data_IF_044766222871
#
_entry.id   IF_044766222871
#
_cell.length_a   1.000
_cell.length_b   1.000
_cell.length_c   1.000
_cell.angle_alpha   90.00
_cell.angle_beta   90.00
_cell.angle_gamma   90.00
#
_symmetry.space_group_name_H-M   'P 1'
#
loop_
_entity.id
_entity.type
_entity.pdbx_description
1 polymer ?
#
# COMPACT_ATOMS: atom_id res chain seq x y z
N UNK A 1 -0.33 9.01 5.08
CA UNK A 1 0.76 9.35 5.06
C UNK A 1 1.95 9.19 6.24
N UNK A 2 1.11 8.85 7.34
CA UNK A 2 2.21 8.89 8.34
C UNK A 2 3.20 7.84 8.87
N UNK A 3 2.94 6.91 8.30
CA UNK A 3 3.97 5.98 8.02
C UNK A 3 5.29 6.50 7.12
N UNK A 4 5.06 7.16 5.75
CA UNK A 4 6.11 7.15 4.65
C UNK A 4 6.89 8.22 5.75
N UNK A 5 5.88 9.40 6.47
CA UNK A 5 6.40 10.45 7.35
C UNK A 5 7.52 10.22 8.38
N UNK A 6 7.05 9.27 8.83
CA UNK A 6 7.91 8.97 10.05
C UNK A 6 9.19 8.43 9.35
N UNK A 7 9.09 7.51 8.67
CA UNK A 7 10.27 6.50 8.17
C UNK A 7 11.11 7.51 7.22
N UNK A 8 11.00 8.82 7.32
CA UNK A 8 11.84 9.56 6.97
C UNK A 8 12.64 9.99 7.80
N UNK A 9 12.44 9.83 9.11
CA UNK A 9 13.57 10.07 10.57
C UNK A 9 14.26 9.14 11.11
N UNK A 10 15.57 9.33 10.55
CA UNK A 10 16.39 8.14 11.56
C UNK A 10 16.49 7.79 12.78
N UNK A 11 15.37 8.55 13.45
CA UNK A 11 14.65 7.77 14.83
C UNK A 11 13.33 7.16 14.83
N UNK A 12 13.32 6.50 13.84
CA UNK A 12 12.06 6.12 13.75
C UNK A 12 11.67 4.82 14.37
N UNK A 13 11.13 4.75 15.70
CA UNK A 13 11.11 3.45 16.46
C UNK A 13 9.49 3.33 16.27
N UNK A 14 9.36 1.90 15.27
CA UNK A 14 8.43 1.31 14.87
C UNK A 14 6.73 0.86 16.09
N UNK A 15 8.07 0.48 17.52
CA UNK A 15 6.98 0.40 18.76
C UNK A 15 6.41 1.35 18.81
N UNK A 16 6.50 2.39 18.81
CA UNK A 16 6.15 3.73 19.49
C UNK A 16 5.08 4.40 18.60
N UNK A 17 5.06 4.12 16.98
CA UNK A 17 4.22 4.16 15.73
C UNK A 17 2.85 3.24 16.50
N UNK A 18 3.33 1.89 16.85
CA UNK A 18 2.12 0.83 17.12
C UNK A 18 0.92 1.30 18.14
N UNK A 19 2.22 2.30 19.28
CA UNK A 19 0.99 2.51 20.56
C UNK A 19 0.19 3.75 20.47
N UNK A 20 0.90 5.01 19.77
CA UNK A 20 0.50 6.20 19.27
C UNK A 20 -0.99 5.66 18.33
N UNK A 21 -1.01 4.57 17.22
CA UNK A 21 -1.55 4.15 16.89
C UNK A 21 -3.36 3.62 17.63
N UNK A 22 -2.34 2.48 18.61
CA UNK A 22 -3.54 1.96 19.46
C UNK A 22 -4.11 2.63 20.43
N UNK A 23 -4.12 3.91 20.52
CA UNK A 23 -4.91 5.19 21.32
C UNK A 23 -5.80 5.74 20.48
N UNK A 24 -5.54 5.23 18.92
CA UNK A 24 -6.60 6.43 18.69
C UNK A 24 -8.13 5.35 18.62
N UNK A 25 -9.40 5.95 18.55
CA UNK A 25 -10.59 5.43 18.74
C UNK A 25 -10.82 4.94 17.50
N UNK A 26 -10.32 5.11 16.25
CA UNK A 26 -10.69 4.21 14.98
C UNK A 26 -9.75 2.73 14.86
N UNK A 27 -8.97 2.70 15.87
CA UNK A 27 -7.82 1.08 15.90
C UNK A 27 -8.21 1.09 17.27
N UNK A 28 -8.92 1.13 17.86
CA UNK A 28 -9.37 0.21 19.34
C UNK A 28 -10.63 -1.00 19.00
N UNK A 29 -9.77 -1.69 19.34
CA UNK A 29 -10.22 -3.46 18.49
C UNK A 29 -9.33 -4.16 17.53
N UNK A 30 -8.99 -3.19 16.89
CA UNK A 30 -8.16 -3.55 15.54
C UNK A 30 -6.55 -3.70 16.15
N UNK A 31 -6.39 -3.51 17.41
CA UNK A 31 -4.56 -3.31 17.56
C UNK A 31 -3.62 -4.90 17.32
N UNK A 32 -4.33 -6.06 17.01
CA UNK A 32 -3.88 -6.86 16.94
C UNK A 32 -3.28 -7.40 15.08
N UNK A 33 -4.46 -6.63 14.86
CA UNK A 33 -4.45 -6.28 13.16
C UNK A 33 -3.16 -5.47 13.01
N UNK A 34 -3.04 -3.97 13.02
CA UNK A 34 -2.22 -3.23 13.12
C UNK A 34 -0.75 -3.27 13.62
N UNK A 35 -0.88 -4.38 14.69
CA UNK A 35 0.94 -4.86 15.02
C UNK A 35 0.92 -6.20 14.34
N UNK A 36 0.21 -6.84 13.10
CA UNK A 36 0.71 -7.60 12.43
C UNK A 36 1.11 -7.09 10.83
N UNK A 37 0.56 -6.19 10.65
CA UNK A 37 0.23 -4.68 9.72
C UNK A 37 1.40 -4.42 9.41
N UNK A 38 1.50 -3.19 10.39
CA UNK A 38 2.76 -2.29 10.59
C UNK A 38 4.34 -2.29 10.24
N UNK A 39 4.29 -4.01 10.96
CA UNK A 39 5.97 -4.10 10.49
C UNK A 39 5.89 -4.75 9.47
N UNK A 40 4.86 -5.24 8.67
CA UNK A 40 4.59 -5.49 6.95
C UNK A 40 5.06 -4.45 6.25
N UNK A 41 3.86 -3.68 6.49
CA UNK A 41 4.16 -1.79 5.81
C UNK A 41 5.53 -1.40 5.54
N UNK A 42 6.16 -1.80 6.82
CA UNK A 42 7.32 -0.63 6.54
C UNK A 42 8.65 -1.32 6.26
N UNK A 43 8.30 -2.75 6.23
CA UNK A 43 9.54 -3.44 5.25
C UNK A 43 9.03 -3.30 3.78
N UNK A 44 8.02 -2.98 3.32
CA UNK A 44 8.03 -2.87 2.22
C UNK A 44 7.97 -1.06 1.48
N UNK A 45 7.60 -0.19 2.62
CA UNK A 45 8.27 0.87 2.49
C UNK A 45 9.78 1.47 2.42
N UNK A 46 10.34 0.16 3.32
CA UNK A 46 11.71 0.63 3.12
C UNK A 46 12.21 -0.08 2.14
N UNK A 47 11.96 -0.67 1.06
CA UNK A 47 12.17 -1.15 0.12
C UNK A 47 11.99 -0.42 -0.84
N UNK A 48 11.28 1.14 -0.83
CA UNK A 48 10.92 2.01 -1.75
C UNK A 48 12.21 3.19 -1.99
N UNK A 49 12.87 3.55 -2.78
CA UNK A 49 14.46 4.48 -2.44
C UNK A 49 13.85 5.76 -2.02
N UNK A 50 14.83 6.07 -1.30
CA UNK A 50 14.43 7.18 -0.63
C UNK A 50 13.67 8.26 -1.29
N UNK A 51 14.63 8.57 -2.36
CA UNK A 51 14.19 9.99 -3.19
C UNK A 51 13.07 9.56 -4.25
N UNK A 52 12.11 8.26 -4.31
CA UNK A 52 10.79 7.62 -4.74
C UNK A 52 10.07 8.20 -3.55
N UNK A 53 10.16 7.65 -2.41
CA UNK A 53 9.00 7.92 -0.63
C UNK A 53 9.19 9.34 -0.66
N UNK A 54 10.14 10.48 -0.90
CA UNK A 54 9.94 11.67 -1.23
C UNK A 54 9.14 12.71 -2.19
N UNK A 55 9.27 11.75 -3.71
CA UNK A 55 7.80 11.88 -4.44
C UNK A 55 6.55 11.50 -4.19
N UNK A 56 6.46 10.13 -3.63
CA UNK A 56 5.21 10.04 -3.43
C UNK A 56 4.55 11.07 -2.16
N UNK A 57 5.27 11.65 -0.98
CA UNK A 57 4.94 12.90 -0.32
C UNK A 57 4.49 14.15 -1.09
N UNK A 58 5.29 14.50 -1.83
CA UNK A 58 5.14 15.96 -2.51
C UNK A 58 4.11 15.37 -3.56
N UNK A 59 3.48 14.22 -3.87
CA UNK A 59 2.28 14.36 -5.04
C UNK A 59 1.12 14.31 -4.22
N UNK A 60 0.95 14.41 -2.90
CA UNK A 60 -0.49 14.46 -2.00
C UNK A 60 -1.22 13.63 -2.48
N UNK A 61 -1.42 13.12 -3.73
CA UNK A 61 -2.40 12.29 -4.29
C UNK A 61 -2.62 10.86 -3.81
N UNK A 62 -3.05 10.05 -2.92
CA UNK A 62 -3.38 8.93 -2.61
C UNK A 62 -3.79 7.73 -3.22
N UNK A 63 -4.69 8.00 -3.77
CA UNK A 63 -6.07 7.48 -4.48
C UNK A 63 -4.96 6.11 -5.91
N UNK A 64 -4.57 5.38 -5.41
CA UNK A 64 -3.62 4.67 -5.70
C UNK A 64 -4.13 3.72 -6.70
N UNK A 65 -5.59 3.23 -6.33
CA UNK A 65 -6.69 2.65 -7.60
C UNK A 65 -6.10 3.90 -9.02
N UNK A 66 -6.95 5.09 -8.43
CA UNK A 66 -7.37 6.15 -9.62
C UNK A 66 -5.92 6.60 -10.43
N UNK A 67 -4.62 6.37 -9.50
CA UNK A 67 -3.96 6.46 -10.68
C UNK A 67 -3.54 5.60 -11.28
N UNK A 68 -3.36 4.32 -10.88
CA UNK A 68 -3.22 2.76 -12.09
C UNK A 68 -3.89 2.79 -12.92
N UNK A 69 -5.76 3.38 -12.55
CA UNK A 69 -6.46 3.19 -13.41
C UNK A 69 -6.17 4.55 -14.80
N UNK A 70 -5.84 5.25 -14.32
CA UNK A 70 -5.57 6.71 -15.49
C UNK A 70 -3.95 5.81 -15.99
N UNK A 71 -3.46 5.43 -15.26
CA UNK A 71 -2.72 4.47 -16.71
C UNK A 71 -2.39 3.28 -17.06
N UNK A 72 -4.04 2.75 -17.12
CA UNK A 72 -4.05 1.77 -17.64
C UNK A 72 -3.86 1.38 -19.03
N UNK A 73 -4.35 2.44 -20.05
CA UNK A 73 -3.79 2.21 -21.10
C UNK A 73 -2.69 1.77 -21.90
N UNK A 74 -1.22 3.06 -20.64
CA UNK A 74 0.05 2.58 -21.28
C UNK A 74 0.41 1.40 -20.38
N UNK A 75 -0.05 0.56 -19.45
CA UNK A 75 0.25 -0.68 -19.23
C UNK A 75 -0.15 -1.77 -19.81
N UNK A 76 -1.02 -1.20 -20.76
CA UNK A 76 -1.54 -2.37 -21.38
C UNK A 76 -0.70 -2.71 -22.26
N UNK A 77 -0.60 -1.56 -22.74
CA UNK A 77 0.59 -1.20 -24.35
C UNK A 77 2.57 -1.88 -23.46
N UNK A 78 3.02 -1.60 -22.26
CA UNK A 78 3.90 -1.90 -21.97
C UNK A 78 4.20 -3.21 -21.82
N UNK A 79 3.23 -3.90 -21.08
CA UNK A 79 3.18 -4.81 -21.10
C UNK A 79 2.20 -6.58 -22.16
N UNK A 80 2.10 -5.91 -23.48
CA UNK A 80 1.17 -6.56 -24.17
C UNK A 80 -0.02 -7.12 -23.74
N UNK A 81 -0.90 -6.49 -22.63
CA UNK A 81 -1.81 -7.23 -21.78
C UNK A 81 -2.87 -6.61 -22.74
N UNK A 82 -3.89 -7.43 -23.26
CA UNK A 82 -5.05 -7.53 -23.77
C UNK A 82 -5.78 -6.54 -22.74
N UNK A 83 -5.78 -7.25 -21.25
CA UNK A 83 -7.10 -6.49 -20.10
C UNK A 83 -6.38 -6.41 -19.29
N UNK A 84 -6.60 -5.25 -18.13
CA UNK A 84 -5.85 -4.97 -17.03
C UNK A 84 -7.07 -4.50 -16.36
N UNK A 85 -7.08 -4.74 -14.90
CA UNK A 85 -8.25 -4.34 -13.97
C UNK A 85 -7.48 -4.48 -12.99
N UNK A 86 -7.93 -3.22 -12.40
CA UNK A 86 -7.44 -2.76 -10.92
C UNK A 86 -8.14 -3.15 -9.89
N UNK A 87 -8.25 -3.71 -8.65
CA UNK A 87 -9.24 -3.65 -7.58
C UNK A 87 -8.64 -3.49 -5.93
N UNK A 88 -9.70 -2.98 -5.21
CA UNK A 88 -9.01 -2.83 -4.14
C UNK A 88 -8.97 -3.71 -3.04
N UNK A 89 -8.54 -4.23 -2.37
CA UNK A 89 -8.27 -5.66 -1.53
C UNK A 89 -9.71 -6.08 -0.58
N UNK A 90 -11.16 -5.22 -0.60
CA UNK A 90 -11.85 -5.11 -0.24
C UNK A 90 -12.85 -5.02 -1.04
N UNK A 91 -12.75 -4.89 -2.27
CA UNK A 91 -13.89 -5.18 -3.47
C UNK A 91 -14.65 -6.32 -3.55
N UNK A 92 -15.73 -5.91 -3.56
CA UNK A 92 -16.44 -7.91 -3.56
C UNK A 92 -16.61 -8.29 -4.89
N UNK A 93 -16.41 -7.24 -6.17
CA UNK A 93 -16.62 -7.43 -7.55
C UNK A 93 -15.13 -8.27 -7.65
N UNK A 94 -14.06 -8.25 -7.40
CA UNK A 94 -12.72 -8.36 -7.50
C UNK A 94 -12.64 -9.94 -8.62
N UNK A 95 -11.78 -9.69 -9.59
CA UNK A 95 -11.59 -11.30 -10.49
C UNK A 95 -10.16 -11.40 -9.28
N UNK A 96 -10.05 -12.68 -8.63
CA UNK A 96 -9.20 -13.03 -7.75
C UNK A 96 -8.90 -14.45 -8.06
N UNK A 97 -9.37 -15.46 -8.84
CA UNK A 97 -8.41 -16.81 -8.48
C UNK A 97 -8.18 -17.53 -7.82
N UNK A 98 -6.77 -16.90 -7.20
CA UNK A 98 -6.01 -17.31 -6.31
C UNK A 98 -5.66 -16.40 -4.90
N UNK A 99 -6.96 -15.66 -4.59
CA UNK A 99 -6.85 -14.96 -3.48
C UNK A 99 -5.36 -14.51 -3.31
N UNK A 100 -5.10 -13.79 -4.40
CA UNK A 100 -3.59 -12.68 -4.15
C UNK A 100 -4.23 -11.25 -3.31
N UNK A 101 -5.43 -10.61 -3.19
CA UNK A 101 -5.22 -9.56 -2.93
C UNK A 101 -4.94 -9.67 -1.28
N UNK A 102 -5.15 -10.44 -0.81
CA UNK A 102 -4.54 -10.31 0.41
C UNK A 102 -3.09 -10.44 0.94
N UNK A 103 -2.36 -10.84 -0.17
CA UNK A 103 -0.89 -10.58 -0.03
C UNK A 103 -0.56 -9.14 -0.92
N UNK A 104 -1.69 -8.45 -1.11
CA UNK A 104 -1.34 -6.66 -1.28
C UNK A 104 -1.23 -6.12 -0.16
N UNK A 105 -0.31 -5.21 -0.49
CA UNK A 105 0.01 -4.09 0.43
C UNK A 105 0.16 -2.96 0.04
N UNK A 106 -0.03 -1.58 0.27
CA UNK A 106 -0.02 -0.04 -0.52
C UNK A 106 1.42 0.22 -0.29
N UNK A 107 1.66 0.72 -1.82
CA UNK A 107 2.65 0.82 -2.78
C UNK A 107 3.15 -0.89 -3.29
N UNK A 108 2.66 -1.76 -2.93
CA UNK A 108 2.93 -3.18 -3.52
C UNK A 108 1.73 -3.65 -3.97
N UNK A 109 1.16 -3.82 -4.82
CA UNK A 109 0.14 -4.45 -5.49
C UNK A 109 0.55 -6.03 -5.53
N UNK A 110 -0.90 -6.44 -5.28
CA UNK A 110 -0.68 -7.95 -6.17
C UNK A 110 -1.30 -7.94 -7.20
N UNK A 111 -0.10 -8.79 -7.70
CA UNK A 111 -0.91 -9.66 -9.62
C UNK A 111 -0.77 -10.39 -9.51
N UNK A 112 -1.91 -10.77 -10.53
CA UNK A 112 -2.51 -11.87 -11.11
C UNK A 112 -2.68 -11.44 -12.16
N UNK A 113 -1.84 -13.04 -13.38
CA UNK A 113 -1.62 -12.72 -14.60
C UNK A 113 -2.22 -14.41 -15.22
N UNK A 114 -2.80 -14.80 -16.30
CA UNK A 114 -3.29 -15.49 -17.06
C UNK A 114 -3.30 -15.40 -18.05
#
# INVERSE_FOLDING_TARGET
LRILEKSKRKDFKLNEFIRELAGEKNVKGKTREVAKLAPRLIREINRIPVKRRENLLETNVLDEKRILENAKSFLKEKFGAQNITIYTEDEEERYDPKLKAALSMPCRPAIYIE
#
